data_IF_876632256130
#
_entry.id   IF_876632256130
#
_cell.length_a   1.000
_cell.length_b   1.000
_cell.length_c   1.000
_cell.angle_alpha   90.00
_cell.angle_beta   90.00
_cell.angle_gamma   90.00
#
_symmetry.space_group_name_H-M   'P 1'
#
loop_
_entity.id
_entity.type
_entity.pdbx_description
1 polymer ?
#
# COMPACT_ATOMS: atom_id res chain seq x y z
N UNK A 1 12.49 16.93 -26.37
CA UNK A 1 12.37 16.66 -24.66
C UNK A 1 14.29 16.28 -24.28
N UNK A 2 14.90 15.91 -24.84
CA UNK A 2 16.41 15.64 -24.81
C UNK A 2 16.71 17.00 -24.59
N UNK A 3 16.53 18.14 -24.73
CA UNK A 3 17.25 19.05 -24.89
C UNK A 3 16.84 20.07 -23.50
N UNK A 4 16.24 20.51 -22.80
CA UNK A 4 15.76 20.80 -21.48
C UNK A 4 15.98 20.35 -20.45
N UNK A 5 16.94 19.67 -20.14
CA UNK A 5 17.73 19.14 -18.37
C UNK A 5 19.01 19.89 -18.61
N UNK A 6 19.89 20.31 -19.46
CA UNK A 6 21.12 20.52 -19.88
C UNK A 6 20.76 21.85 -18.71
N UNK A 7 20.17 22.33 -17.79
CA UNK A 7 20.46 23.74 -16.80
C UNK A 7 20.47 23.50 -15.66
N UNK A 8 20.35 22.01 -15.20
CA UNK A 8 20.56 21.91 -13.72
C UNK A 8 21.81 20.97 -13.56
N UNK A 9 22.06 20.92 -12.52
CA UNK A 9 22.94 19.73 -11.74
C UNK A 9 22.84 18.33 -12.32
N UNK A 10 23.53 17.62 -12.56
CA UNK A 10 23.32 15.93 -12.71
C UNK A 10 22.17 15.71 -11.36
N UNK A 11 21.19 14.94 -11.62
CA UNK A 11 20.95 13.70 -11.07
C UNK A 11 21.26 12.38 -10.89
N UNK A 12 22.34 11.97 -10.37
CA UNK A 12 22.42 10.64 -10.47
C UNK A 12 21.48 9.62 -9.75
N UNK A 13 20.35 9.41 -8.99
CA UNK A 13 19.13 8.78 -8.37
C UNK A 13 18.06 10.05 -8.32
N UNK A 14 16.82 8.76 -8.37
CA UNK A 14 15.55 9.85 -7.89
C UNK A 14 15.14 8.96 -6.66
N UNK A 15 14.16 8.98 -5.77
CA UNK A 15 13.88 8.88 -4.58
C UNK A 15 12.24 8.90 -4.79
N UNK A 16 11.51 7.79 -5.09
CA UNK A 16 10.06 8.11 -5.13
C UNK A 16 9.26 7.51 -3.97
N UNK A 17 8.38 8.07 -2.76
CA UNK A 17 7.73 7.72 -1.65
C UNK A 17 6.20 7.78 -2.27
N UNK A 18 5.33 6.94 -1.34
CA UNK A 18 4.06 6.50 -1.44
C UNK A 18 3.34 6.52 -2.96
N UNK A 19 4.34 5.28 -4.04
CA UNK A 19 4.02 5.77 -4.84
C UNK A 19 2.43 4.66 -5.44
N UNK A 20 1.74 3.73 -4.87
CA UNK A 20 0.82 3.67 -5.05
C UNK A 20 -0.92 5.04 -4.94
N UNK A 21 -0.27 6.43 -4.66
CA UNK A 21 -0.80 7.17 -5.16
C UNK A 21 -0.56 7.63 -6.46
N UNK A 22 0.77 7.00 -7.10
CA UNK A 22 0.84 8.27 -8.45
C UNK A 22 -0.10 7.34 -9.73
N UNK A 23 -0.14 7.86 -10.69
CA UNK A 23 -1.03 7.41 -12.12
C UNK A 23 -0.32 6.68 -12.55
N UNK A 24 -0.57 5.79 -13.19
CA UNK A 24 0.04 5.26 -14.41
C UNK A 24 1.07 5.24 -15.27
N UNK A 25 0.48 6.75 -15.68
CA UNK A 25 1.07 7.96 -16.04
C UNK A 25 2.60 8.48 -15.49
N UNK A 26 2.20 8.66 -14.58
CA UNK A 26 3.66 8.83 -13.61
C UNK A 26 4.70 7.73 -13.50
N UNK A 27 4.25 6.48 -13.57
CA UNK A 27 5.04 5.49 -13.61
C UNK A 27 5.70 4.86 -14.69
N UNK A 28 4.96 5.35 -15.54
CA UNK A 28 5.95 5.14 -17.03
C UNK A 28 6.34 5.98 -17.40
N UNK A 29 6.43 7.78 -16.85
CA UNK A 29 7.56 8.68 -17.26
C UNK A 29 8.78 8.18 -16.16
N UNK A 30 8.59 7.83 -15.06
CA UNK A 30 9.80 7.49 -14.12
C UNK A 30 10.31 6.19 -15.05
N UNK A 31 9.69 4.96 -15.71
CA UNK A 31 10.40 4.43 -16.39
C UNK A 31 11.07 4.97 -17.59
N UNK A 32 10.84 5.88 -18.24
CA UNK A 32 11.87 6.58 -19.11
C UNK A 32 12.42 7.28 -18.68
N UNK A 33 12.81 7.68 -17.32
CA UNK A 33 14.25 8.27 -16.73
C UNK A 33 14.87 6.91 -17.00
N UNK A 34 14.76 6.03 -16.68
CA UNK A 34 15.89 4.98 -16.49
C UNK A 34 16.28 4.63 -18.19
N UNK A 35 15.62 4.57 -18.57
CA UNK A 35 15.78 4.21 -20.14
C UNK A 35 16.12 5.04 -20.70
N UNK A 36 15.97 6.42 -21.08
CA UNK A 36 16.43 7.63 -21.82
C UNK A 36 17.85 8.46 -21.27
N UNK A 37 17.67 8.72 -19.77
CA UNK A 37 18.46 9.28 -19.40
C UNK A 37 19.82 8.43 -18.05
N UNK A 38 18.92 7.28 -17.87
CA UNK A 38 20.27 6.35 -17.09
C UNK A 38 19.88 6.53 -15.70
N UNK A 39 19.15 7.03 -15.11
CA UNK A 39 19.08 7.77 -13.88
C UNK A 39 18.29 6.63 -12.40
N UNK A 40 19.07 6.21 -11.81
CA UNK A 40 18.59 5.62 -10.83
C UNK A 40 17.40 5.55 -10.10
N UNK A 41 16.32 4.90 -10.57
CA UNK A 41 14.92 5.31 -9.67
C UNK A 41 14.62 4.26 -8.92
N UNK A 42 14.54 4.93 -7.58
CA UNK A 42 13.87 4.07 -6.44
C UNK A 42 12.72 4.34 -5.94
N UNK A 43 11.94 2.88 -5.44
CA UNK A 43 10.47 3.39 -5.27
C UNK A 43 9.90 3.16 -4.00
N UNK A 44 9.04 3.08 -3.11
CA UNK A 44 8.27 3.17 -2.14
C UNK A 44 7.12 3.13 -2.12
N UNK A 45 5.99 2.08 -1.63
CA UNK A 45 4.98 1.79 -1.46
C UNK A 45 4.35 0.94 -1.27
N UNK A 46 2.94 0.75 -0.72
CA UNK A 46 2.46 -0.51 -0.52
C UNK A 46 2.03 -1.09 -1.72
N UNK A 47 1.42 -1.82 -1.91
CA UNK A 47 0.78 -2.91 -3.28
C UNK A 47 -0.47 -2.41 -3.67
N UNK A 48 -1.28 -2.88 -2.43
CA UNK A 48 -3.12 -3.29 -2.29
C UNK A 48 -3.31 -2.63 -1.54
N UNK A 49 -5.00 -1.96 -1.87
CA UNK A 49 -5.69 -1.55 -0.80
C UNK A 49 -6.31 -2.60 0.31
N UNK A 50 -6.94 -1.86 0.78
CA UNK A 50 -7.93 -2.88 1.93
C UNK A 50 -8.80 -3.29 1.54
N UNK A 51 -9.50 -3.99 0.24
CA UNK A 51 -10.09 -4.66 -0.54
C UNK A 51 -9.28 -5.57 -1.41
N UNK A 52 -7.90 -5.96 -1.08
CA UNK A 52 -7.02 -6.78 -1.65
C UNK A 52 -6.66 -6.82 -3.67
N UNK A 53 -7.04 -4.74 -3.29
CA UNK A 53 -7.02 -5.03 -5.09
C UNK A 53 -5.64 -4.02 -5.28
N UNK A 54 -4.82 -4.18 -6.08
CA UNK A 54 -3.58 -3.28 -6.30
C UNK A 54 -4.08 -1.82 -6.78
N UNK A 55 -2.71 -0.79 -5.79
CA UNK A 55 -3.32 0.47 -6.29
C UNK A 55 -2.81 0.30 -8.08
N UNK A 56 -3.19 1.73 -8.36
CA UNK A 56 -3.10 1.58 -10.04
C UNK A 56 -1.55 2.17 -10.39
N UNK A 57 -1.04 2.71 -9.93
CA UNK A 57 0.23 2.61 -9.63
C UNK A 57 1.05 2.37 -9.35
N UNK A 58 0.87 1.00 -8.09
CA UNK A 58 1.26 0.01 -7.76
C UNK A 58 1.47 -0.60 -8.97
N UNK A 59 0.64 -1.23 -9.26
CA UNK A 59 -0.24 -2.43 -10.11
C UNK A 59 0.67 -1.92 -11.56
N UNK A 60 0.72 -0.70 -12.03
CA UNK A 60 2.01 -0.33 -13.13
C UNK A 60 3.53 -0.25 -12.74
N UNK A 61 3.64 -0.40 -11.84
CA UNK A 61 5.28 -0.19 -10.84
C UNK A 61 5.53 -2.25 -10.87
N UNK A 62 4.56 -2.79 -11.31
CA UNK A 62 4.94 -4.26 -11.01
C UNK A 62 4.85 -4.69 -12.37
N UNK A 63 4.39 -3.98 -13.18
CA UNK A 63 4.57 -4.47 -14.84
C UNK A 63 5.98 -3.97 -15.09
N UNK A 64 6.47 -2.24 -14.84
CA UNK A 64 7.36 -1.84 -15.31
C UNK A 64 8.79 -2.51 -14.81
N UNK A 65 9.23 -2.46 -13.49
CA UNK A 65 10.11 -2.50 -12.48
C UNK A 65 10.87 -3.56 -12.77
N UNK A 66 12.22 -3.32 -12.89
CA UNK A 66 12.98 -3.94 -12.74
C UNK A 66 13.28 -5.11 -12.08
N UNK A 67 13.10 -4.38 -10.70
CA UNK A 67 13.18 -5.47 -9.16
C UNK A 67 12.39 -4.97 -8.83
N UNK A 68 11.89 -5.78 -7.63
CA UNK A 68 10.75 -5.64 -6.79
C UNK A 68 11.23 -6.43 -5.56
N UNK A 69 11.40 -5.43 -4.35
CA UNK A 69 11.79 -6.36 -3.75
C UNK A 69 10.79 -5.84 -2.37
N UNK A 70 10.59 -7.16 -1.56
CA UNK A 70 9.21 -7.13 -0.63
C UNK A 70 10.38 -6.20 1.18
N UNK A 71 9.87 -5.46 1.92
CA UNK A 71 10.65 -5.43 2.82
C UNK A 71 10.55 -6.36 4.03
N UNK A 72 11.35 -6.65 4.34
CA UNK A 72 12.14 -7.60 4.94
C UNK A 72 11.71 -7.33 6.72
N UNK A 73 10.97 -6.25 7.10
CA UNK A 73 10.19 -6.09 8.56
C UNK A 73 9.04 -6.91 8.34
N UNK A 74 8.74 -8.23 9.01
CA UNK A 74 7.55 -8.34 9.27
C UNK A 74 6.71 -7.93 9.95
N UNK A 75 5.50 -7.75 9.59
CA UNK A 75 4.34 -7.79 10.67
C UNK A 75 3.75 -8.18 10.96
N UNK A 76 3.21 -8.62 12.16
CA UNK A 76 2.54 -9.81 12.03
C UNK A 76 1.59 -10.17 12.24
N UNK A 77 0.01 -10.72 11.99
CA UNK A 77 -0.99 -10.97 12.37
C UNK A 77 -1.25 -11.42 13.82
N UNK A 78 -2.57 -10.58 14.40
CA UNK A 78 -3.10 -11.33 15.93
C UNK A 78 -2.73 -12.42 15.97
N UNK A 79 -2.63 -13.92 15.17
CA UNK A 79 -2.57 -14.99 15.12
C UNK A 79 -1.01 -15.42 14.99
N UNK A 80 -0.16 -14.74 14.92
CA UNK A 80 1.49 -15.00 14.72
C UNK A 80 1.79 -15.14 13.26
N UNK A 81 1.19 -15.07 12.41
CA UNK A 81 1.13 -15.10 11.08
C UNK A 81 1.63 -13.81 10.44
N UNK A 82 3.07 -13.75 9.47
CA UNK A 82 2.76 -12.30 8.64
C UNK A 82 1.65 -11.98 8.28
N UNK A 83 1.93 -10.98 8.06
CA UNK A 83 0.84 -10.02 8.15
C UNK A 83 1.18 -9.56 6.52
N UNK A 84 0.18 -9.54 5.52
CA UNK A 84 0.38 -9.27 4.27
C UNK A 84 -1.00 -8.61 3.51
N UNK A 85 -1.63 -8.48 4.07
CA UNK A 85 -3.19 -7.64 3.80
C UNK A 85 -3.45 -6.55 4.85
N UNK A 86 -3.77 -5.38 4.24
CA UNK A 86 -4.20 -4.51 5.17
C UNK A 86 -5.87 -4.33 5.32
N UNK A 87 -6.54 -4.24 6.27
CA UNK A 87 -7.62 -3.84 6.52
C UNK A 87 -8.28 -2.97 7.25
N UNK A 88 -9.28 -2.39 6.56
CA UNK A 88 -9.91 -1.32 7.08
C UNK A 88 -11.36 -1.74 8.10
N UNK A 89 -11.29 -1.28 9.13
CA UNK A 89 -12.19 -1.14 10.29
C UNK A 89 -13.13 0.17 10.31
N UNK A 90 -14.11 0.15 10.53
CA UNK A 90 -15.04 1.26 10.66
C UNK A 90 -15.99 0.49 11.86
N UNK A 91 -15.88 1.20 13.23
CA UNK A 91 -16.25 1.03 14.27
C UNK A 91 -16.08 -0.61 14.96
N UNK A 92 -14.88 -1.31 14.32
CA UNK A 92 -14.51 -1.92 14.82
C UNK A 92 -14.64 -3.45 14.08
N UNK A 93 -15.66 -3.27 12.92
CA UNK A 93 -15.89 -4.31 11.90
C UNK A 93 -14.88 -4.11 10.70
N UNK A 94 -14.87 -4.72 9.92
CA UNK A 94 -14.08 -5.32 8.95
C UNK A 94 -14.87 -4.43 7.63
N UNK A 95 -14.49 -3.76 6.85
CA UNK A 95 -15.59 -2.99 5.59
C UNK A 95 -14.26 -3.88 4.34
N UNK A 96 -15.23 -4.29 3.56
CA UNK A 96 -14.44 -4.72 1.97
C UNK A 96 -15.27 -3.81 1.00
N UNK A 97 -15.64 -2.60 1.42
CA UNK A 97 -16.60 -1.73 0.23
C UNK A 97 -15.81 -0.45 0.51
N UNK A 98 -16.25 0.76 -0.35
CA UNK A 98 -15.73 1.92 -0.25
C UNK A 98 -14.83 3.06 -1.02
N UNK A 99 -14.87 4.19 -0.93
CA UNK A 99 -13.52 4.53 -1.78
C UNK A 99 -12.10 4.05 -1.39
N UNK A 100 -11.36 3.55 -2.29
CA UNK A 100 -10.20 3.42 -2.42
C UNK A 100 -9.05 4.45 -1.42
N UNK A 101 -8.62 5.69 -1.75
CA UNK A 101 -8.29 6.48 -0.82
C UNK A 101 -8.94 7.01 0.14
N UNK A 102 -8.70 7.19 1.37
CA UNK A 102 -9.12 7.65 2.06
C UNK A 102 -7.63 8.14 3.37
N UNK A 103 -7.46 9.45 2.37
CA UNK A 103 -6.14 10.22 3.11
C UNK A 103 -6.93 10.85 3.69
N UNK A 104 -6.37 10.43 5.10
CA UNK A 104 -6.54 11.81 6.07
C UNK A 104 -8.26 11.76 6.34
N UNK A 105 -9.25 11.38 6.29
CA UNK A 105 -10.35 11.32 6.87
C UNK A 105 -10.61 10.96 8.58
N UNK A 106 -9.74 10.51 9.17
CA UNK A 106 -9.64 10.32 10.35
C UNK A 106 -10.51 12.07 11.50
N UNK A 107 -11.28 13.04 10.85
CA UNK A 107 -11.84 14.24 11.25
C UNK A 107 -12.49 13.95 12.40
N UNK A 108 -12.08 14.41 13.43
CA UNK A 108 -12.75 13.82 14.84
C UNK A 108 -13.80 14.32 15.33
N UNK A 109 -14.65 14.98 13.98
CA UNK A 109 -16.31 15.32 14.01
C UNK A 109 -17.30 13.91 13.54
N UNK A 110 -15.92 12.51 12.81
CA UNK A 110 -17.07 11.77 12.46
C UNK A 110 -17.64 10.77 13.38
N UNK A 111 -18.78 10.35 13.21
CA UNK A 111 -19.44 9.69 14.12
C UNK A 111 -18.93 8.51 13.75
N UNK A 112 -18.28 8.00 13.25
CA UNK A 112 -17.18 6.40 12.59
C UNK A 112 -15.72 6.72 12.97
N UNK A 113 -15.69 5.78 13.74
CA UNK A 113 -14.35 5.07 14.26
C UNK A 113 -13.30 4.33 12.78
N UNK A 114 -12.90 5.22 12.34
CA UNK A 114 -11.77 4.29 11.34
C UNK A 114 -10.26 4.31 11.43
N UNK A 115 -10.17 2.85 11.36
CA UNK A 115 -9.10 2.52 12.00
C UNK A 115 -8.49 1.10 10.94
N UNK A 116 -6.85 1.45 10.62
CA UNK A 116 -6.66 0.23 10.26
C UNK A 116 -5.66 -1.04 10.66
N UNK A 117 -5.69 -2.48 10.11
CA UNK A 117 -5.26 -3.16 10.90
C UNK A 117 -4.44 -4.10 9.57
N UNK A 118 -3.25 -4.65 9.83
CA UNK A 118 -2.40 -5.73 9.53
C UNK A 118 -2.97 -6.74 9.61
N UNK A 119 -3.30 -8.20 8.40
CA UNK A 119 -3.63 -9.17 8.57
C UNK A 119 -3.39 -10.51 8.23
N UNK A 120 -2.88 -11.62 8.30
CA UNK A 120 -2.59 -12.67 7.33
C UNK A 120 -3.90 -13.06 6.33
N UNK A 121 -3.53 -13.18 4.79
CA UNK A 121 -4.58 -13.65 4.28
C UNK A 121 -6.27 -14.32 4.43
N UNK A 122 -5.46 -15.22 5.36
CA UNK A 122 -6.36 -16.53 5.59
C UNK A 122 -8.03 -15.37 6.44
N UNK A 123 -6.94 -14.43 7.97
CA UNK A 123 -8.36 -13.94 8.76
C UNK A 123 -8.83 -12.79 7.88
N UNK A 124 -7.75 -12.27 6.88
CA UNK A 124 -8.53 -10.89 5.88
C UNK A 124 -9.75 -11.63 5.04
N UNK A 125 -9.37 -12.93 4.36
CA UNK A 125 -10.35 -13.44 3.07
C UNK A 125 -11.91 -13.61 4.50
N UNK A 126 -11.46 -14.01 5.90
CA UNK A 126 -12.55 -14.95 6.94
C UNK A 126 -13.12 -13.60 7.47
N UNK A 127 -12.69 -12.19 7.15
CA UNK A 127 -12.99 -10.65 8.06
C UNK A 127 -12.97 -11.38 9.41
N UNK A 128 -12.14 -11.81 9.91
CA UNK A 128 -11.43 -11.59 11.23
C UNK A 128 -10.69 -10.59 11.78
N UNK A 129 -11.00 -9.65 12.26
CA UNK A 129 -9.89 -8.18 12.97
C UNK A 129 -10.14 -9.19 14.44
N UNK A 130 -8.34 -8.20 14.70
CA UNK A 130 -8.31 -8.56 16.05
C UNK A 130 -9.04 -8.70 16.84
N UNK A 131 -10.37 -7.88 16.99
CA UNK A 131 -11.31 -7.34 18.11
C UNK A 131 -12.25 -8.84 17.56
N UNK A 132 -12.28 -9.71 16.74
CA UNK A 132 -13.25 -10.91 16.58
C UNK A 132 -12.75 -12.37 17.42
N UNK A 133 -11.20 -12.12 17.38
CA UNK A 133 -10.29 -13.02 18.43
C UNK A 133 -11.43 -13.38 20.04
N UNK A 134 -11.57 -12.45 20.39
CA UNK A 134 -12.15 -12.77 21.56
C UNK A 134 -13.16 -12.93 21.72
N UNK A 135 -13.88 -13.14 20.66
CA UNK A 135 -15.12 -14.30 20.58
C UNK A 135 -15.34 -15.74 20.99
N UNK A 136 -13.93 -16.16 20.20
CA UNK A 136 -13.71 -17.62 19.95
C UNK A 136 -13.07 -17.96 21.25
N UNK A 137 -12.66 -17.44 22.42
CA UNK A 137 -12.03 -17.63 23.34
C UNK A 137 -13.31 -17.62 24.79
N UNK A 138 -14.92 -17.22 24.41
CA UNK A 138 -15.59 -17.44 25.13
C UNK A 138 -16.58 -18.99 24.73
N UNK A 139 -16.37 -19.87 24.07
CA UNK A 139 -17.21 -20.46 23.46
C UNK A 139 -16.20 -22.03 24.12
N UNK A 140 -15.28 -22.20 23.98
CA UNK A 140 -14.28 -23.09 24.89
C UNK A 140 -14.34 -22.92 26.80
N UNK A 141 -15.00 -22.59 27.40
CA UNK A 141 -15.08 -22.44 28.69
C UNK A 141 -16.80 -23.01 29.14
#
# INVERSE_FOLDING_TARGET
>A
MKNEIESGNKIDYLICDEVQFYQPKQIEQLASLVDDFSLDVFTFGITADFRTELFPGSKRLYELADRINVLQVEALCWCGKRATHNARLVNGQMVIEGEQVAVGDTSPNSPFSVTYEVLCRNHHMKLMPSCSSKITQKDNS
#
